data_IF_940742426219
#
_entry.id   IF_940742426219
#
_cell.length_a   1.000
_cell.length_b   1.000
_cell.length_c   1.000
_cell.angle_alpha   90.00
_cell.angle_beta   90.00
_cell.angle_gamma   90.00
#
_symmetry.space_group_name_H-M   'P 1'
#
loop_
_entity.id
_entity.type
_entity.pdbx_description
1 polymer ?
#
# COMPACT_ATOMS: atom_id res chain seq x y z
N UNK A 1 21.46 -31.18 39.10
CA UNK A 1 20.32 -30.86 40.31
C UNK A 1 19.72 -29.45 39.77
N UNK A 2 18.48 -29.52 39.06
CA UNK A 2 18.03 -28.48 39.01
C UNK A 2 17.22 -27.81 40.49
N UNK A 3 17.96 -26.97 40.72
CA UNK A 3 17.44 -26.39 42.30
C UNK A 3 15.85 -25.95 42.46
N UNK A 4 15.08 -26.14 42.80
CA UNK A 4 13.59 -25.17 43.17
C UNK A 4 14.02 -24.44 44.24
N UNK A 5 13.72 -22.97 44.31
CA UNK A 5 13.94 -22.52 46.11
C UNK A 5 12.75 -21.79 46.33
N UNK A 6 12.56 -21.05 47.40
CA UNK A 6 11.22 -20.79 47.95
C UNK A 6 11.53 -19.54 48.14
N UNK A 7 11.18 -18.00 47.87
CA UNK A 7 11.90 -16.98 47.99
C UNK A 7 11.53 -16.48 49.56
N UNK A 8 11.96 -16.03 50.37
CA UNK A 8 11.14 -15.50 51.92
C UNK A 8 10.24 -14.12 51.42
N UNK A 9 9.97 -13.98 50.00
CA UNK A 9 8.90 -13.26 50.01
C UNK A 9 7.46 -13.97 49.28
N UNK A 10 8.11 -15.53 48.92
CA UNK A 10 7.20 -16.49 48.72
C UNK A 10 6.87 -16.86 47.36
N UNK A 11 7.42 -16.27 46.20
CA UNK A 11 7.78 -16.22 45.14
C UNK A 11 9.16 -17.56 45.19
N UNK A 12 8.18 -18.80 43.99
CA UNK A 12 8.69 -20.24 43.84
C UNK A 12 10.13 -20.05 42.52
N UNK A 13 11.28 -20.05 42.66
CA UNK A 13 11.95 -20.13 41.29
C UNK A 13 12.68 -21.75 41.47
N UNK A 14 12.49 -22.00 39.68
CA UNK A 14 13.05 -23.42 39.71
C UNK A 14 14.06 -22.96 38.39
N UNK A 15 14.94 -23.32 38.61
CA UNK A 15 16.54 -23.03 37.81
C UNK A 15 16.96 -21.37 38.33
N UNK A 16 16.64 -20.97 39.51
CA UNK A 16 17.03 -20.06 39.88
C UNK A 16 17.00 -19.51 41.50
N UNK A 17 17.58 -18.85 42.26
CA UNK A 17 17.59 -18.47 43.56
C UNK A 17 16.65 -17.67 43.89
N UNK A 18 16.50 -16.47 42.44
CA UNK A 18 16.34 -15.08 42.67
C UNK A 18 14.84 -15.12 41.95
N UNK A 19 14.12 -15.94 42.23
CA UNK A 19 12.74 -15.22 41.47
C UNK A 19 12.04 -13.81 41.52
N UNK A 20 12.23 -13.26 40.19
CA UNK A 20 11.87 -11.89 40.50
C UNK A 20 10.07 -11.99 40.24
N UNK A 21 9.15 -12.97 39.64
CA UNK A 21 7.91 -13.23 39.52
C UNK A 21 7.23 -14.32 40.60
N UNK A 22 5.82 -14.22 40.85
CA UNK A 22 5.17 -15.18 41.99
C UNK A 22 5.77 -16.96 41.67
N UNK A 23 6.30 -17.34 40.02
CA UNK A 23 6.56 -18.41 39.74
C UNK A 23 8.09 -17.58 38.45
N UNK A 24 8.75 -18.01 38.56
CA UNK A 24 9.88 -17.86 38.09
C UNK A 24 10.75 -19.32 37.32
N UNK A 25 10.81 -19.45 36.25
CA UNK A 25 11.17 -20.50 35.68
C UNK A 25 11.97 -20.28 35.06
N UNK A 26 13.57 -20.26 35.30
CA UNK A 26 14.61 -19.74 35.14
C UNK A 26 15.04 -21.26 34.02
N UNK A 27 14.42 -21.80 32.69
CA UNK A 27 14.65 -23.32 32.06
C UNK A 27 13.37 -23.72 31.04
N UNK A 28 13.32 -24.56 30.86
CA UNK A 28 12.02 -24.83 30.01
C UNK A 28 10.76 -25.43 30.95
N UNK A 29 9.62 -24.95 30.65
CA UNK A 29 8.49 -25.58 31.31
C UNK A 29 7.88 -26.22 30.31
N UNK A 30 7.48 -27.48 31.03
CA UNK A 30 6.41 -28.44 29.96
C UNK A 30 5.09 -28.14 31.41
N UNK A 31 4.02 -27.93 30.60
CA UNK A 31 2.79 -27.94 31.26
C UNK A 31 1.94 -28.89 30.46
N UNK A 32 1.21 -29.97 31.02
CA UNK A 32 0.21 -30.42 30.77
C UNK A 32 -1.34 -30.48 31.19
N UNK A 33 -1.50 -29.38 29.90
CA UNK A 33 -3.23 -29.29 30.33
C UNK A 33 -3.33 -28.08 29.40
N UNK A 34 -4.51 -27.19 29.44
CA UNK A 34 -4.71 -26.05 28.96
C UNK A 34 -4.32 -24.88 30.02
N UNK A 35 -3.35 -24.02 29.21
CA UNK A 35 -2.21 -22.90 29.70
C UNK A 35 -3.06 -21.11 28.93
N UNK A 36 -3.49 -20.98 30.17
CA UNK A 36 -4.17 -19.32 29.71
C UNK A 36 -3.08 -18.55 29.69
N UNK A 37 -2.78 -17.55 29.04
CA UNK A 37 -1.81 -16.46 29.17
C UNK A 37 -2.85 -15.66 29.34
N UNK A 38 -3.21 -14.87 30.84
CA UNK A 38 -3.68 -14.07 31.35
C UNK A 38 -3.31 -12.54 31.84
N UNK A 39 -4.15 -11.51 31.65
CA UNK A 39 -3.87 -10.37 32.45
C UNK A 39 -3.84 -10.91 33.67
N UNK A 40 -3.50 -10.15 34.49
CA UNK A 40 -3.24 -10.13 35.83
C UNK A 40 -4.96 -10.46 36.87
N UNK A 41 -5.58 -10.15 36.66
CA UNK A 41 -6.85 -10.53 37.15
C UNK A 41 -8.10 -11.56 36.19
N UNK A 42 -8.21 -12.84 36.22
CA UNK A 42 -9.50 -13.52 36.14
C UNK A 42 -10.73 -12.61 35.90
N UNK A 43 -11.05 -11.60 36.36
CA UNK A 43 -11.98 -10.47 35.98
C UNK A 43 -11.78 -9.15 35.26
N UNK A 44 -11.07 -9.70 34.00
CA UNK A 44 -10.77 -8.48 32.91
C UNK A 44 -10.59 -9.25 31.77
N UNK A 45 -10.81 -10.62 31.17
CA UNK A 45 -11.53 -10.91 29.94
C UNK A 45 -12.45 -11.32 29.61
N UNK A 46 -13.11 -10.38 28.90
CA UNK A 46 -14.75 -9.85 28.00
C UNK A 46 -14.64 -11.45 27.30
N UNK A 47 -13.86 -11.53 26.89
CA UNK A 47 -14.18 -13.02 25.48
C UNK A 47 -14.27 -14.68 26.42
N UNK A 48 -13.34 -14.62 26.97
CA UNK A 48 -12.94 -16.29 27.38
C UNK A 48 -14.19 -16.09 28.37
N UNK A 49 -14.56 -15.24 29.59
CA UNK A 49 -15.37 -15.17 30.59
C UNK A 49 -16.98 -15.56 30.39
N UNK A 50 -17.49 -14.85 29.27
CA UNK A 50 -18.24 -14.83 28.25
C UNK A 50 -18.56 -15.89 26.99
N UNK A 51 -17.50 -16.79 27.29
CA UNK A 51 -17.39 -17.96 26.95
C UNK A 51 -17.57 -17.93 24.89
N UNK A 52 -17.14 -16.57 24.49
CA UNK A 52 -16.75 -16.32 23.43
C UNK A 52 -15.86 -17.14 22.54
N UNK A 53 -14.62 -17.58 23.87
CA UNK A 53 -13.85 -18.59 22.99
C UNK A 53 -13.07 -19.69 24.22
N UNK A 54 -13.03 -20.54 23.53
CA UNK A 54 -12.47 -21.61 24.14
C UNK A 54 -11.48 -21.88 25.00
N UNK A 55 -11.36 -21.92 26.53
CA UNK A 55 -10.38 -21.83 27.38
C UNK A 55 -9.38 -22.60 26.70
N UNK A 56 -7.91 -22.08 27.01
CA UNK A 56 -6.44 -22.20 26.35
C UNK A 56 -6.68 -21.56 25.46
N UNK A 57 -7.30 -20.78 24.96
CA UNK A 57 -7.28 -19.87 23.41
C UNK A 57 -6.39 -18.42 24.32
N UNK A 58 -5.28 -18.33 22.74
CA UNK A 58 -4.36 -16.81 23.33
C UNK A 58 -5.11 -15.23 23.33
N UNK A 59 -5.31 -15.04 23.93
CA UNK A 59 -6.14 -13.89 24.23
C UNK A 59 -4.86 -12.76 24.97
N UNK A 60 -4.34 -12.05 23.84
CA UNK A 60 -3.61 -10.88 24.62
C UNK A 60 -3.88 -8.96 24.71
N UNK A 61 -3.98 -9.17 25.68
CA UNK A 61 -4.85 -7.73 26.74
C UNK A 61 -5.66 -7.82 27.21
N UNK A 62 -6.05 -6.77 27.46
CA UNK A 62 -7.79 -6.97 28.71
C UNK A 62 -8.31 -5.49 28.06
N UNK A 63 -10.06 -5.09 28.85
CA UNK A 63 -10.29 -4.04 28.56
C UNK A 63 -10.39 -2.68 29.04
N UNK A 64 -9.07 -2.69 30.29
CA UNK A 64 -8.50 -1.44 31.22
C UNK A 64 -7.53 -1.19 30.79
N UNK A 65 -6.70 -1.27 30.06
CA UNK A 65 -5.42 -0.84 29.12
C UNK A 65 -5.48 -0.82 27.68
N UNK A 66 -4.64 0.19 27.30
CA UNK A 66 -4.67 0.38 25.46
C UNK A 66 -3.08 -0.55 25.71
N UNK A 67 -3.07 -1.37 24.29
CA UNK A 67 -1.91 -2.36 24.32
C UNK A 67 -1.44 -2.03 22.88
N UNK A 68 -0.24 -0.57 23.35
CA UNK A 68 0.07 -0.73 21.26
C UNK A 68 0.09 0.91 20.87
N UNK A 69 0.51 1.65 20.09
CA UNK A 69 0.58 2.84 19.78
C UNK A 69 1.29 3.88 20.32
N UNK A 70 2.48 3.15 21.23
CA UNK A 70 3.60 3.90 21.90
C UNK A 70 4.42 4.24 20.98
N UNK A 71 5.18 5.40 21.13
CA UNK A 71 6.32 5.41 20.30
C UNK A 71 7.80 5.31 21.20
N UNK A 72 8.58 4.61 20.95
CA UNK A 72 9.80 4.26 21.38
C UNK A 72 10.74 5.57 22.44
N UNK A 73 10.40 5.32 23.56
CA UNK A 73 11.36 6.33 24.10
C UNK A 73 10.66 7.10 25.19
N UNK A 74 9.54 7.63 25.02
CA UNK A 74 8.52 8.46 25.42
C UNK A 74 7.54 7.47 26.49
N UNK A 75 6.24 6.39 25.86
CA UNK A 75 5.73 5.79 27.12
C UNK A 75 6.35 3.59 26.64
N UNK A 76 6.24 3.20 27.56
CA UNK A 76 6.23 1.51 27.31
C UNK A 76 5.16 1.09 26.83
N UNK A 77 4.35 1.56 26.31
CA UNK A 77 3.08 0.83 25.35
C UNK A 77 3.64 0.24 23.80
N UNK A 78 4.65 0.14 23.64
CA UNK A 78 5.19 0.50 21.98
C UNK A 78 3.91 -0.83 20.82
N UNK A 79 3.68 -2.04 21.62
CA UNK A 79 2.83 -2.78 21.18
C UNK A 79 2.30 -3.96 21.86
N UNK A 80 1.25 -4.25 21.34
CA UNK A 80 0.79 -5.52 22.27
C UNK A 80 1.12 -7.27 22.00
N UNK A 81 1.20 -7.22 20.60
CA UNK A 81 2.13 -8.21 20.25
C UNK A 81 3.34 -7.92 19.14
N UNK A 82 4.53 -8.16 19.63
CA UNK A 82 5.81 -8.11 19.33
C UNK A 82 6.57 -9.59 18.92
N UNK A 83 7.38 -9.25 17.78
CA UNK A 83 8.20 -10.46 17.42
C UNK A 83 9.43 -10.11 17.55
N UNK A 84 10.45 -10.18 18.00
CA UNK A 84 11.85 -9.87 18.26
C UNK A 84 12.72 -11.05 17.88
N UNK A 85 13.68 -10.75 17.23
CA UNK A 85 14.23 -11.80 16.21
C UNK A 85 16.11 -10.76 15.57
N UNK A 86 16.82 -11.73 15.81
CA UNK A 86 18.54 -11.32 15.85
C UNK A 86 18.34 -10.76 13.77
N UNK A 87 17.64 -11.65 13.26
CA UNK A 87 17.68 -12.11 11.63
C UNK A 87 16.41 -12.17 10.85
N UNK A 88 15.97 -13.68 11.16
CA UNK A 88 14.91 -13.28 10.61
C UNK A 88 13.62 -14.13 11.33
N UNK A 89 12.17 -14.34 11.46
CA UNK A 89 10.81 -14.21 12.11
C UNK A 89 9.96 -14.59 11.24
N UNK A 90 9.00 -15.52 11.55
CA UNK A 90 7.78 -15.93 10.56
C UNK A 90 6.56 -16.40 11.79
N UNK A 91 5.20 -16.11 11.28
CA UNK A 91 4.20 -16.60 11.52
C UNK A 91 3.66 -17.75 10.86
N UNK A 92 3.92 -19.04 11.48
CA UNK A 92 3.75 -20.33 10.29
C UNK A 92 2.01 -20.77 11.37
N UNK A 93 1.43 -21.49 10.39
CA UNK A 93 0.35 -22.00 10.77
C UNK A 93 0.51 -23.77 10.33
N UNK A 94 0.10 -24.82 10.80
CA UNK A 94 1.00 -26.08 10.25
C UNK A 94 -0.58 -26.62 11.16
N UNK A 95 -1.25 -27.62 9.80
CA UNK A 95 -2.22 -28.97 9.71
C UNK A 95 -1.31 -29.40 9.96
N UNK A 96 -1.88 -30.72 11.08
CA UNK A 96 -1.61 -31.63 11.18
C UNK A 96 -0.69 -32.62 10.41
N UNK A 97 0.56 -32.42 10.21
CA UNK A 97 1.38 -33.55 9.57
C UNK A 97 1.20 -33.07 7.69
N UNK A 98 0.30 -32.21 7.50
CA UNK A 98 0.20 -31.62 6.21
C UNK A 98 0.56 -30.95 5.46
N UNK A 99 0.94 -29.56 6.13
CA UNK A 99 1.71 -28.07 5.66
C UNK A 99 1.42 -27.18 6.57
N UNK A 100 2.79 -26.54 6.22
CA UNK A 100 2.99 -25.34 6.68
C UNK A 100 2.59 -23.79 6.02
N UNK A 101 1.86 -23.19 5.89
CA UNK A 101 1.75 -22.16 5.49
C UNK A 101 2.26 -20.79 6.06
N UNK A 102 2.96 -20.20 5.67
CA UNK A 102 3.50 -18.91 5.64
C UNK A 102 2.52 -17.70 6.01
N UNK A 103 1.85 -17.30 6.88
CA UNK A 103 0.89 -16.15 7.27
C UNK A 103 1.70 -14.81 6.84
N UNK A 104 2.95 -14.69 7.47
CA UNK A 104 3.59 -13.29 7.52
C UNK A 104 4.99 -13.83 7.57
N UNK A 105 6.07 -13.68 6.57
CA UNK A 105 7.32 -13.63 6.84
C UNK A 105 8.53 -12.20 7.17
N UNK A 106 8.67 -11.83 8.36
CA UNK A 106 9.91 -10.65 8.29
C UNK A 106 11.19 -11.38 7.84
N UNK A 107 12.18 -10.94 6.87
CA UNK A 107 13.00 -10.59 6.35
C UNK A 107 14.36 -10.13 6.90
N UNK A 108 15.16 -10.69 7.31
CA UNK A 108 16.57 -9.35 7.71
C UNK A 108 17.07 -8.50 6.51
N UNK A 109 16.35 -8.69 4.96
CA UNK A 109 15.60 -7.74 4.32
C UNK A 109 14.68 -6.42 4.35
N UNK A 110 13.88 -6.60 5.92
CA UNK A 110 13.39 -5.92 6.45
C UNK A 110 11.87 -5.46 5.47
N UNK A 111 11.44 -6.39 4.71
CA UNK A 111 10.37 -7.06 3.56
C UNK A 111 9.62 -8.07 4.62
N UNK A 112 7.97 -7.61 4.17
CA UNK A 112 7.00 -9.30 4.60
C UNK A 112 6.49 -9.63 3.33
N UNK A 113 6.55 -10.63 3.89
CA UNK A 113 5.90 -11.58 2.51
C UNK A 113 5.08 -11.94 3.20
N UNK A 114 3.90 -11.64 2.94
CA UNK A 114 2.36 -12.51 3.04
C UNK A 114 2.61 -13.94 2.13
N UNK A 115 2.36 -14.91 2.83
CA UNK A 115 1.54 -16.29 2.02
C UNK A 115 3.05 -16.49 1.08
N UNK A 116 3.95 -16.96 1.68
CA UNK A 116 5.32 -17.57 0.71
C UNK A 116 5.18 -19.15 0.50
N UNK A 117 5.09 -19.69 -0.24
CA UNK A 117 5.48 -21.22 -0.43
C UNK A 117 6.49 -21.17 0.97
N UNK A 118 6.71 -22.49 2.03
CA UNK A 118 7.39 -22.90 2.76
C UNK A 118 8.23 -24.12 2.08
N UNK A 119 8.20 -24.53 0.71
CA UNK A 119 8.16 -25.60 0.62
C UNK A 119 7.66 -27.22 0.98
N UNK A 120 6.13 -26.86 1.28
CA UNK A 120 5.19 -28.28 1.41
C UNK A 120 4.04 -27.37 0.66
N UNK A 121 4.32 -26.59 -0.31
CA UNK A 121 2.99 -26.04 -1.32
C UNK A 121 3.00 -25.08 -1.23
N UNK A 122 2.01 -24.45 -2.50
CA UNK A 122 2.03 -23.31 -2.42
C UNK A 122 1.00 -22.63 -1.17
N UNK A 123 1.40 -21.48 -0.70
CA UNK A 123 0.91 -20.55 -0.20
C UNK A 123 0.21 -19.80 -0.96
N UNK A 124 -1.16 -19.12 -1.03
CA UNK A 124 -1.75 -17.99 -1.65
C UNK A 124 -1.87 -17.09 -0.89
N UNK A 125 -1.23 -15.87 -1.63
CA UNK A 125 -1.80 -14.19 -0.72
C UNK A 125 -3.01 -13.70 -1.28
N UNK A 126 -3.60 -13.56 -0.71
CA UNK A 126 -5.11 -12.84 -0.88
C UNK A 126 -4.79 -11.10 -0.47
N UNK A 127 -4.29 -10.66 -2.18
CA UNK A 127 -4.32 -8.70 -1.61
C UNK A 127 -5.68 -8.16 -1.94
N UNK A 128 -5.88 -7.35 -1.07
CA UNK A 128 -7.03 -6.37 -0.89
C UNK A 128 -6.66 -4.48 -1.65
N UNK A 129 -7.27 -4.28 -1.67
CA UNK A 129 -7.05 -2.98 -2.86
C UNK A 129 -6.08 -1.97 -2.48
N UNK A 130 -5.30 -1.67 -3.55
CA UNK A 130 -4.30 -0.24 -4.28
C UNK A 130 -3.77 -0.64 -5.26
N UNK A 131 -2.66 -0.97 -5.22
CA UNK A 131 -2.42 -1.87 -7.13
C UNK A 131 -3.42 -1.86 -7.80
N UNK A 132 -3.64 -0.74 -8.93
CA UNK A 132 -4.73 -0.39 -9.35
C UNK A 132 -4.82 -1.49 -10.63
N UNK A 133 -4.04 -2.30 -11.03
CA UNK A 133 -4.15 -3.58 -11.47
C UNK A 133 -3.28 -4.75 -10.78
N UNK A 134 -3.65 -5.76 -11.02
CA UNK A 134 -3.25 -7.51 -10.67
C UNK A 134 -2.35 -7.76 -12.31
N UNK A 135 -1.48 -8.78 -12.00
CA UNK A 135 -0.65 -9.41 -13.49
C UNK A 135 -1.90 -10.35 -14.21
N UNK A 136 -2.07 -10.25 -14.80
CA UNK A 136 -3.33 -10.63 -15.79
C UNK A 136 -2.82 -11.56 -16.98
N UNK A 137 -2.75 -13.37 -16.52
CA UNK A 137 -2.20 -14.48 -17.53
C UNK A 137 -3.01 -14.29 -18.49
N UNK A 138 -2.35 -14.18 -19.49
CA UNK A 138 -2.73 -13.38 -21.12
C UNK A 138 -2.12 -14.85 -22.04
N UNK A 139 -1.88 -15.64 -22.18
CA UNK A 139 -1.18 -17.14 -22.86
C UNK A 139 -2.57 -16.83 -23.99
N UNK A 140 -1.87 -17.48 -25.36
CA UNK A 140 -2.68 -17.71 -25.95
C UNK A 140 -3.07 -18.96 -26.34
N UNK A 141 -2.71 -20.16 -25.37
CA UNK A 141 -3.18 -20.89 -25.09
C UNK A 141 -4.38 -21.24 -24.16
N UNK A 142 -4.75 -20.13 -23.91
CA UNK A 142 -5.89 -20.15 -22.66
C UNK A 142 -7.11 -19.06 -23.04
N UNK A 143 -7.06 -18.90 -24.66
CA UNK A 143 -7.76 -17.97 -25.27
C UNK A 143 -8.35 -18.34 -26.90
N UNK A 144 -9.47 -18.34 -26.97
CA UNK A 144 -10.88 -18.65 -27.86
C UNK A 144 -11.22 -17.80 -28.98
N UNK A 145 -11.78 -18.13 -29.82
CA UNK A 145 -12.35 -17.15 -30.66
C UNK A 145 -11.68 -15.64 -31.06
N UNK A 146 -10.42 -15.87 -31.46
CA UNK A 146 -9.20 -14.73 -31.31
C UNK A 146 -9.72 -13.99 -32.38
N UNK A 147 -10.21 -12.81 -32.39
CA UNK A 147 -10.56 -11.95 -33.52
C UNK A 147 -9.80 -10.23 -33.55
N UNK A 148 -9.04 -9.84 -34.69
CA UNK A 148 -8.33 -8.83 -34.86
C UNK A 148 -9.31 -7.26 -34.27
N UNK A 149 -9.76 -7.00 -33.13
CA UNK A 149 -10.65 -5.47 -33.20
C UNK A 149 -10.63 -4.56 -34.14
N UNK A 150 -12.17 -4.23 -34.14
CA UNK A 150 -12.80 -2.95 -34.83
C UNK A 150 -11.97 -1.32 -34.41
N UNK A 151 -11.16 -1.17 -35.45
CA UNK A 151 -9.90 -0.06 -34.89
C UNK A 151 -11.18 1.30 -35.26
N UNK A 152 -11.85 1.14 -36.21
CA UNK A 152 -12.51 2.38 -36.16
C UNK A 152 -13.78 2.86 -34.92
N UNK A 153 -14.31 1.79 -34.65
CA UNK A 153 -14.98 1.79 -33.12
C UNK A 153 -13.90 1.99 -32.25
N UNK A 154 -12.75 1.78 -31.94
CA UNK A 154 -11.86 2.13 -30.77
C UNK A 154 -11.62 3.53 -31.02
N UNK A 155 -11.02 4.00 -32.57
CA UNK A 155 -10.85 5.53 -32.65
C UNK A 155 -11.96 6.38 -32.23
N UNK A 156 -13.58 6.19 -32.87
CA UNK A 156 -14.61 6.63 -32.77
C UNK A 156 -15.17 6.82 -30.89
N UNK A 157 -14.84 5.61 -30.21
CA UNK A 157 -14.93 5.40 -28.95
C UNK A 157 -14.10 6.51 -27.91
N UNK A 158 -12.98 6.56 -28.77
CA UNK A 158 -11.86 7.68 -27.87
C UNK A 158 -11.79 8.57 -28.16
N UNK A 159 -12.13 9.11 -29.21
CA UNK A 159 -12.25 10.71 -30.04
C UNK A 159 -13.54 11.31 -29.14
N UNK A 160 -14.72 10.49 -28.59
CA UNK A 160 -15.91 10.94 -28.29
C UNK A 160 -15.81 10.77 -26.49
N UNK A 161 -15.05 10.27 -25.76
CA UNK A 161 -15.26 10.43 -24.49
C UNK A 161 -14.12 11.06 -23.85
N UNK A 162 -14.11 12.45 -23.14
CA UNK A 162 -13.74 13.43 -22.86
C UNK A 162 -12.64 13.02 -22.07
N UNK A 163 -11.80 13.64 -21.17
CA UNK A 163 -11.14 13.74 -19.42
C UNK A 163 -10.96 15.21 -19.14
N UNK A 164 -11.82 14.95 -17.65
CA UNK A 164 -12.03 16.15 -17.17
C UNK A 164 -11.34 16.44 -16.26
N UNK A 165 -10.60 17.46 -15.48
CA UNK A 165 -10.09 18.16 -14.62
C UNK A 165 -11.32 18.23 -13.59
N UNK A 166 -11.32 17.70 -12.46
CA UNK A 166 -12.05 17.48 -11.30
C UNK A 166 -11.63 17.52 -9.74
N UNK A 167 -12.16 17.96 -8.97
CA UNK A 167 -12.23 17.94 -7.34
C UNK A 167 -13.26 16.79 -6.82
N UNK A 168 -13.07 16.07 -6.22
CA UNK A 168 -14.02 15.27 -5.13
C UNK A 168 -14.74 16.35 -4.09
N UNK A 169 -16.00 16.24 -3.98
CA UNK A 169 -16.69 16.88 -2.81
C UNK A 169 -15.80 16.66 -1.71
N UNK A 170 -15.76 17.68 -0.78
CA UNK A 170 -15.32 17.64 0.60
C UNK A 170 -15.76 16.05 1.45
N UNK A 171 -16.95 16.15 1.31
CA UNK A 171 -18.33 14.76 1.76
C UNK A 171 -17.71 13.72 1.27
N UNK A 172 -16.83 14.01 0.44
CA UNK A 172 -17.02 12.19 -0.42
C UNK A 172 -15.36 11.88 0.39
N UNK A 173 -14.74 12.32 0.91
CA UNK A 173 -13.69 12.31 1.71
C UNK A 173 -13.15 12.53 3.46
N UNK A 174 -11.83 11.47 3.64
CA UNK A 174 -12.24 11.44 5.15
C UNK A 174 -11.42 13.30 5.56
N UNK A 175 -11.61 14.80 5.02
CA UNK A 175 -11.37 15.48 5.36
C UNK A 175 -9.48 15.58 4.92
N UNK A 176 -9.27 15.08 4.02
CA UNK A 176 -7.41 15.41 3.67
C UNK A 176 -7.05 15.76 2.50
N UNK A 177 -8.46 15.96 1.79
CA UNK A 177 -8.13 16.76 0.16
C UNK A 177 -7.94 18.66 -0.10
N UNK A 178 -7.02 18.87 0.79
CA UNK A 178 -6.56 19.68 0.11
C UNK A 178 -5.97 20.11 -1.14
N UNK A 179 -6.74 20.65 -2.08
CA UNK A 179 -7.06 21.19 -3.35
C UNK A 179 -5.81 20.21 -4.19
N UNK A 180 -6.66 19.05 -4.37
CA UNK A 180 -6.23 17.32 -5.54
C UNK A 180 -7.12 17.54 -6.98
N UNK A 181 -7.11 18.65 -7.76
CA UNK A 181 -7.29 18.69 -9.33
C UNK A 181 -6.47 17.72 -9.54
N UNK A 182 -7.64 16.58 -10.19
CA UNK A 182 -7.31 15.62 -10.62
C UNK A 182 -7.72 15.33 -12.14
N UNK A 183 -7.39 14.50 -12.97
CA UNK A 183 -7.12 14.46 -14.40
C UNK A 183 -7.97 12.54 -14.32
N UNK A 184 -8.90 12.91 -15.05
CA UNK A 184 -10.12 11.79 -14.96
C UNK A 184 -11.11 11.55 -15.66
N UNK A 185 -12.08 10.34 -16.22
CA UNK A 185 -13.19 9.99 -16.91
C UNK A 185 -14.35 10.28 -15.93
N UNK A 186 -15.79 10.90 -16.11
CA UNK A 186 -16.87 11.09 -15.66
C UNK A 186 -17.73 9.59 -16.20
N UNK A 187 -17.72 8.75 -14.91
CA UNK A 187 -18.32 7.47 -15.56
C UNK A 187 -19.55 7.34 -16.18
N UNK A 188 -20.15 8.53 -16.43
CA UNK A 188 -21.78 8.33 -16.85
C UNK A 188 -21.74 8.64 -18.29
N UNK A 189 -20.30 9.38 -18.90
CA UNK A 189 -19.98 9.55 -20.45
C UNK A 189 -19.67 8.36 -20.95
N UNK A 190 -18.93 7.50 -19.89
CA UNK A 190 -17.86 6.53 -20.27
C UNK A 190 -19.08 5.28 -20.97
N UNK A 191 -19.94 5.24 -19.81
CA UNK A 191 -21.19 4.51 -19.70
C UNK A 191 -21.99 4.66 -21.27
N UNK A 192 -21.70 5.22 -21.74
CA UNK A 192 -22.49 5.23 -23.49
C UNK A 192 -21.58 4.31 -24.12
N UNK A 193 -20.60 4.33 -24.18
CA UNK A 193 -19.12 3.49 -24.94
C UNK A 193 -19.19 2.40 -24.49
N UNK A 194 -18.52 2.19 -23.08
CA UNK A 194 -18.13 0.37 -22.31
C UNK A 194 -19.48 0.50 -21.36
N UNK A 195 -20.84 0.59 -21.47
CA UNK A 195 -21.65 0.33 -20.55
C UNK A 195 -21.21 -1.04 -19.46
N UNK A 196 -20.18 -1.70 -19.85
CA UNK A 196 -19.33 -3.11 -19.24
C UNK A 196 -18.33 -2.85 -18.09
N UNK A 197 -17.83 -1.34 -18.29
CA UNK A 197 -16.95 -1.13 -17.79
C UNK A 197 -16.92 -0.21 -16.19
N UNK A 198 -18.57 -0.12 -16.24
CA UNK A 198 -18.93 0.61 -15.02
C UNK A 198 -19.74 -0.17 -14.20
N UNK A 199 -19.84 0.19 -12.83
CA UNK A 199 -20.04 -0.26 -11.70
C UNK A 199 -20.90 0.69 -10.56
N UNK A 200 -22.04 0.79 -10.61
CA UNK A 200 -22.65 1.46 -9.48
C UNK A 200 -22.89 1.07 -8.02
N UNK A 201 -22.88 1.71 -7.70
CA UNK A 201 -22.92 1.52 -5.96
C UNK A 201 -23.48 2.48 -5.20
N UNK A 202 -24.39 2.38 -4.16
CA UNK A 202 -24.86 3.35 -3.22
C UNK A 202 -23.90 3.79 -2.37
N UNK A 203 -23.49 5.10 -1.59
CA UNK A 203 -22.78 5.76 -0.48
C UNK A 203 -23.54 6.82 0.22
N UNK A 204 -23.38 7.08 1.28
CA UNK A 204 -23.57 7.69 2.09
C UNK A 204 -22.06 8.66 2.01
N UNK A 205 -22.20 9.94 2.50
CA UNK A 205 -21.13 11.09 2.38
C UNK A 205 -21.00 11.18 4.15
N UNK A 206 -19.73 11.56 3.74
CA UNK A 206 -19.51 12.55 5.69
C UNK A 206 -20.97 13.41 6.51
N UNK A 207 -20.82 13.91 5.41
CA UNK A 207 -22.35 15.19 5.92
C UNK A 207 -23.41 14.80 5.94
N UNK A 208 -23.45 13.45 5.67
CA UNK A 208 -24.83 12.67 5.87
C UNK A 208 -25.72 12.39 4.14
N UNK A 209 -25.32 13.28 3.17
CA UNK A 209 -26.14 13.03 2.13
C UNK A 209 -25.87 12.29 1.67
N UNK A 210 -26.91 11.37 0.75
CA UNK A 210 -26.86 9.90 -0.51
C UNK A 210 -26.58 10.07 -1.74
N UNK A 211 -25.71 9.08 -2.40
CA UNK A 211 -25.92 9.44 -3.45
C UNK A 211 -26.02 7.41 -4.11
N UNK A 212 -27.14 7.87 -4.38
CA UNK A 212 -27.83 5.84 -4.84
C UNK A 212 -27.37 5.66 -5.82
N UNK A 213 -26.78 6.43 -6.85
CA UNK A 213 -26.15 5.72 -7.99
C UNK A 213 -24.84 6.09 -8.20
N UNK A 214 -24.18 5.76 -7.56
CA UNK A 214 -22.67 6.12 -7.60
C UNK A 214 -21.98 5.41 -8.76
N UNK A 215 -21.75 5.89 -9.94
CA UNK A 215 -20.60 5.33 -10.76
C UNK A 215 -18.86 4.76 -10.50
N UNK A 216 -18.33 4.15 -10.84
CA UNK A 216 -16.94 3.57 -10.04
C UNK A 216 -16.59 2.71 -12.09
N UNK A 217 -15.47 2.70 -12.24
CA UNK A 217 -14.69 2.34 -13.55
C UNK A 217 -13.76 1.46 -13.82
N UNK A 218 -13.60 0.59 -14.31
CA UNK A 218 -12.74 -0.38 -14.50
C UNK A 218 -11.91 0.26 -15.99
N UNK A 219 -11.38 0.65 -15.72
CA UNK A 219 -10.10 1.36 -17.12
C UNK A 219 -9.33 0.71 -17.79
N UNK A 220 -9.01 -0.78 -17.68
CA UNK A 220 -8.69 -1.59 -18.42
C UNK A 220 -8.91 -1.88 -19.42
N UNK A 221 -10.13 -1.45 -19.79
CA UNK A 221 -10.97 -1.57 -21.06
C UNK A 221 -10.85 -0.61 -21.77
N UNK A 222 -10.76 0.54 -21.70
CA UNK A 222 -10.23 2.22 -21.99
C UNK A 222 -8.71 2.35 -22.81
N UNK A 223 -8.32 2.05 -21.70
CA UNK A 223 -6.62 1.91 -22.03
C UNK A 223 -6.42 0.54 -23.12
N UNK A 224 -7.27 -0.12 -23.22
CA UNK A 224 -7.01 -0.94 -24.19
C UNK A 224 -7.35 -0.42 -25.72
N UNK A 225 -8.04 0.44 -25.03
CA UNK A 225 -8.96 1.42 -26.81
C UNK A 225 -8.45 2.07 -26.89
N UNK A 226 -7.57 2.82 -26.43
CA UNK A 226 -6.49 3.88 -26.72
C UNK A 226 -5.00 3.29 -27.66
N UNK A 227 -4.97 2.25 -27.56
CA UNK A 227 -4.19 1.60 -28.26
C UNK A 227 -4.67 1.17 -29.61
N UNK A 228 -5.77 0.65 -29.92
CA UNK A 228 -6.54 0.45 -31.40
C UNK A 228 -6.74 1.34 -31.72
N UNK A 229 -7.24 2.58 -30.85
CA UNK A 229 -7.35 4.42 -31.76
C UNK A 229 -5.99 5.00 -32.16
N UNK A 230 -5.13 4.50 -31.97
CA UNK A 230 -3.28 4.46 -32.00
C UNK A 230 -2.82 3.66 -33.28
N UNK A 231 -3.64 2.68 -33.29
CA UNK A 231 -3.22 1.86 -34.27
C UNK A 231 -3.87 2.76 -35.65
N UNK A 232 -5.19 2.91 -35.48
CA UNK A 232 -6.23 3.64 -36.40
C UNK A 232 -5.46 5.13 -36.93
N UNK A 233 -5.24 5.69 -36.20
CA UNK A 233 -4.21 7.39 -36.41
C UNK A 233 -3.39 6.94 -37.30
N UNK A 234 -2.44 5.57 -36.83
CA UNK A 234 -1.27 5.58 -37.91
C UNK A 234 -1.29 5.39 -39.50
N UNK A 235 -2.29 4.37 -39.25
CA UNK A 235 -2.97 4.05 -41.03
C UNK A 235 -3.66 5.53 -41.58
N UNK A 236 -4.44 5.96 -40.65
CA UNK A 236 -4.62 7.60 -41.42
C UNK A 236 -3.18 8.30 -41.99
N UNK A 237 -2.73 8.42 -40.97
CA UNK A 237 -1.35 9.30 -41.57
C UNK A 237 -0.64 8.86 -42.43
N UNK A 238 -0.22 7.20 -42.86
CA UNK A 238 0.60 6.79 -43.49
C UNK A 238 -0.03 6.84 -45.00
N UNK A 239 -1.41 6.81 -45.06
CA UNK A 239 -2.24 6.68 -46.22
C UNK A 239 -2.29 8.36 -46.68
N UNK A 240 -2.36 9.13 -45.52
CA UNK A 240 -1.87 10.91 -45.65
C UNK A 240 -0.93 11.14 -46.45
N UNK A 241 0.25 10.57 -45.84
CA UNK A 241 1.28 10.31 -46.25
C UNK A 241 2.07 10.47 -47.59
N UNK A 242 1.11 9.35 -48.23
CA UNK A 242 1.29 8.63 -49.23
C UNK A 242 0.75 9.19 -50.20
N UNK A 243 -0.53 10.03 -49.76
CA UNK A 243 -1.76 10.75 -51.45
C UNK A 243 -0.65 12.18 -51.17
N UNK A 244 0.30 12.44 -50.27
CA UNK A 244 0.72 13.75 -50.58
C UNK A 244 2.05 13.53 -51.26
N UNK A 245 2.99 12.63 -51.00
CA UNK A 245 3.95 11.97 -51.99
C UNK A 245 3.30 12.04 -53.16
N UNK A 246 2.51 11.62 -53.42
CA UNK A 246 1.98 10.98 -55.39
C UNK A 246 1.36 12.48 -55.38
N UNK A 247 0.74 13.93 -55.05
CA UNK A 247 0.49 15.12 -55.29
C UNK A 247 2.33 15.41 -55.58
N UNK A 248 3.11 15.97 -54.61
CA UNK A 248 3.96 16.25 -54.84
C UNK A 248 4.75 15.78 -56.07
N UNK A 249 4.84 14.31 -56.07
CA UNK A 249 5.54 14.11 -57.35
C UNK A 249 4.96 14.43 -58.25
N UNK A 250 3.67 14.51 -58.67
CA UNK A 250 2.84 15.48 -59.42
C UNK A 250 3.07 16.66 -59.81
N UNK A 251 2.90 17.63 -58.85
CA UNK A 251 3.70 19.08 -58.73
C UNK A 251 5.12 19.37 -58.91
N UNK A 252 5.88 18.21 -58.73
CA UNK A 252 7.26 18.00 -59.11
C UNK A 252 7.98 19.07 -58.16
N UNK A 253 7.59 19.10 -56.73
CA UNK A 253 7.91 19.40 -55.74
C UNK A 253 8.82 18.64 -54.36
N UNK A 254 10.40 19.14 -54.61
CA UNK A 254 11.18 18.05 -53.86
C UNK A 254 10.96 18.23 -52.83
N UNK A 255 10.56 17.74 -51.62
CA UNK A 255 10.51 17.63 -50.31
C UNK A 255 11.03 16.46 -49.52
N UNK A 256 11.93 16.92 -48.86
CA UNK A 256 12.69 15.44 -48.17
C UNK A 256 11.49 15.59 -47.17
N UNK A 257 11.26 14.20 -46.97
CA UNK A 257 10.02 13.65 -46.39
C UNK A 257 10.20 12.67 -45.06
N UNK A 258 11.50 13.05 -44.57
CA UNK A 258 11.93 12.75 -43.20
C UNK A 258 10.83 13.06 -41.89
N UNK A 259 10.77 12.07 -41.34
CA UNK A 259 9.67 12.67 -40.16
C UNK A 259 11.01 12.77 -39.49
N UNK A 260 11.94 14.05 -38.18
CA UNK A 260 12.36 13.80 -37.23
C UNK A 260 12.34 12.97 -36.62
N UNK A 261 13.11 11.76 -36.30
CA UNK A 261 13.61 10.64 -34.95
C UNK A 261 14.06 11.35 -34.27
N UNK A 262 13.28 11.95 -33.14
CA UNK A 262 13.67 12.42 -31.87
C UNK A 262 14.30 11.11 -30.52
N UNK A 263 14.37 9.95 -31.18
CA UNK A 263 14.74 9.17 -30.37
C UNK A 263 16.34 9.42 -29.98
N UNK A 264 16.48 9.40 -28.82
CA UNK A 264 17.81 10.02 -28.22
C UNK A 264 18.59 10.85 -27.97
N UNK A 265 17.56 12.20 -28.96
CA UNK A 265 18.13 13.17 -28.94
C UNK A 265 17.94 13.82 -27.47
N UNK A 266 18.72 14.38 -26.89
CA UNK A 266 19.11 14.75 -25.35
C UNK A 266 17.76 15.70 -25.29
N UNK A 267 17.15 15.87 -24.16
CA UNK A 267 15.76 16.46 -23.95
C UNK A 267 16.28 17.95 -23.43
N UNK A 268 15.66 18.83 -25.11
CA UNK A 268 15.86 20.12 -25.16
C UNK A 268 14.50 20.96 -24.85
N UNK A 269 14.61 21.62 -23.49
CA UNK A 269 13.15 22.57 -23.25
C UNK A 269 13.58 23.16 -24.20
N UNK A 270 11.90 22.66 -24.47
CA UNK A 270 11.07 24.33 -25.35
C UNK A 270 10.38 25.01 -24.58
N UNK A 271 11.39 26.24 -24.71
CA UNK A 271 10.46 27.12 -23.55
C UNK A 271 9.41 27.76 -24.62
N UNK A 272 8.37 27.24 -24.68
CA UNK A 272 7.14 27.92 -25.46
C UNK A 272 6.70 29.79 -24.53
N UNK A 273 6.46 30.68 -24.95
CA UNK A 273 6.51 32.04 -24.31
C UNK A 273 5.53 31.58 -23.27
N UNK A 274 5.99 31.79 -22.27
CA UNK A 274 5.16 31.86 -20.76
C UNK A 274 5.31 31.31 -20.04
N UNK A 275 6.13 30.02 -20.17
CA UNK A 275 6.39 28.46 -19.07
C UNK A 275 7.45 29.02 -18.23
N UNK A 276 7.49 29.02 -16.82
CA UNK A 276 7.83 29.10 -15.67
C UNK A 276 8.86 28.24 -15.69
N UNK A 277 10.29 28.67 -15.95
CA UNK A 277 12.08 27.99 -16.41
C UNK A 277 11.97 27.06 -14.26
N UNK A 278 11.54 25.80 -15.08
CA UNK A 278 11.45 25.00 -12.99
C UNK A 278 12.89 24.94 -13.02
N UNK A 279 13.77 25.03 -13.49
CA UNK A 279 15.33 25.63 -13.08
C UNK A 279 15.69 26.55 -12.23
N UNK A 280 14.69 27.55 -12.46
CA UNK A 280 14.34 29.01 -11.43
C UNK A 280 13.17 28.95 -10.47
N UNK A 281 13.48 28.02 -9.86
CA UNK A 281 12.35 27.82 -8.98
C UNK A 281 13.39 27.15 -7.73
N UNK A 282 13.94 28.24 -6.81
CA UNK A 282 14.89 27.42 -5.65
C UNK A 282 13.53 27.03 -5.12
N UNK A 283 14.23 26.04 -4.23
CA UNK A 283 13.55 25.74 -3.34
C UNK A 283 13.56 26.49 -2.08
N UNK A 284 12.40 26.69 -1.64
CA UNK A 284 12.20 27.76 -0.37
C UNK A 284 13.33 27.02 0.96
N UNK A 285 14.47 27.73 1.52
CA UNK A 285 15.47 26.91 2.38
C UNK A 285 14.05 26.83 3.78
N UNK A 286 14.68 25.52 4.12
CA UNK A 286 14.46 25.11 5.45
C UNK A 286 14.46 26.31 6.75
N UNK A 287 13.41 26.75 7.19
CA UNK A 287 13.11 27.64 8.71
C UNK A 287 14.81 26.75 8.68
N UNK A 288 15.54 27.81 9.84
CA UNK A 288 16.78 27.38 10.46
C UNK A 288 16.14 26.91 12.19
N UNK A 289 16.08 25.70 12.82
CA UNK A 289 15.61 25.79 14.10
C UNK A 289 16.19 26.47 14.84
N UNK A 290 15.88 27.20 15.86
CA UNK A 290 17.05 27.73 16.68
C UNK A 290 17.51 26.83 17.66
N UNK A 291 19.39 27.45 17.36
CA UNK A 291 19.88 26.25 18.53
C UNK A 291 19.78 26.82 19.69
N UNK A 292 19.39 25.52 20.70
CA UNK A 292 19.32 25.28 22.00
C UNK A 292 20.82 26.12 23.02
N UNK A 293 21.35 27.37 23.44
CA UNK A 293 22.19 27.80 24.15
C UNK A 293 22.22 26.91 25.91
N UNK A 294 22.86 25.62 25.62
CA UNK A 294 23.35 25.31 27.12
C UNK A 294 24.63 25.72 27.21
N UNK A 295 24.22 26.85 28.14
CA UNK A 295 25.64 27.35 28.90
C UNK A 295 26.09 26.76 30.06
N UNK A 296 27.34 25.83 29.58
CA UNK A 296 27.76 25.49 31.12
C UNK A 296 28.80 26.03 31.59
N UNK A 297 28.16 26.67 32.67
CA UNK A 297 29.61 27.87 33.14
C UNK A 297 29.93 27.37 34.55
N UNK A 298 31.00 26.40 34.41
CA UNK A 298 32.41 26.35 35.64
C UNK A 298 33.39 27.49 34.95
N UNK A 299 33.89 28.33 36.68
CA UNK A 299 35.13 27.99 37.35
C UNK A 299 35.15 29.39 37.57
N UNK A 300 34.94 29.86 38.86
CA UNK A 300 36.34 30.49 40.01
C UNK A 300 36.83 31.95 39.83
N UNK A 301 36.34 32.84 40.50
CA UNK A 301 37.60 33.94 41.39
C UNK A 301 37.10 33.65 42.45
N UNK A 302 38.15 33.84 43.14
CA UNK A 302 38.42 34.03 44.69
C UNK A 302 37.76 35.65 45.00
N UNK A 303 37.51 35.38 46.26
CA UNK A 303 37.58 36.60 47.55
C UNK A 303 37.43 37.92 47.48
N UNK A 304 36.33 38.80 48.32
CA UNK A 304 36.50 40.13 48.89
C UNK A 304 35.83 39.96 50.05
N UNK A 305 36.46 40.31 51.55
CA UNK A 305 36.02 40.55 52.55
C UNK A 305 35.11 39.83 52.93
#
# INVERSE_FOLDING_TARGET
MIGSSIASNGNIGIGTNNPIYKLHVNGTTRLNGIVGIQGTDDTQQYIIRNNLMASGSLVIGNMNQDYGGGTAGENTNMACLMFECSNNTEIMVHDFGQAYASLMRYTSFNNITIGRNTGTGVCSVFKGNNGTTWDVTSDHRIKENIKKANLNICYDNVKNINLYRFNYKDAFGNGTHRDRTQLGFVAQQVNQYYPKSITRGKRKLDDNREVPDLASIDVSQVNFTLFGAVKQLIRVVEKQSNRIKKLEEMLNIVEDGTVEDDADEPYVKIVCEGEVDIDTIVPSEPEETPENTSSSNSSNSSNVF
#
